data_IF_394098029671
#
_entry.id   IF_394098029671
#
_cell.length_a   1.000
_cell.length_b   1.000
_cell.length_c   1.000
_cell.angle_alpha   90.00
_cell.angle_beta   90.00
_cell.angle_gamma   90.00
#
_symmetry.space_group_name_H-M   'P 1'
#
loop_
_entity.id
_entity.type
_entity.pdbx_description
1 polymer ?
#
# COMPACT_ATOMS: atom_id res chain seq x y z
N UNK A 1 0.44 -29.90 -11.10
CA UNK A 1 0.46 -28.28 -10.00
C UNK A 1 0.51 -27.36 -11.80
N UNK A 2 -0.96 -26.62 -11.24
CA UNK A 2 -1.01 -25.41 -12.46
C UNK A 2 0.54 -24.17 -12.13
N UNK A 3 1.08 -23.88 -13.21
CA UNK A 3 2.14 -23.06 -13.46
C UNK A 3 1.55 -22.01 -13.00
N UNK A 4 1.96 -21.40 -11.75
CA UNK A 4 1.67 -20.18 -11.72
C UNK A 4 2.37 -19.05 -12.34
N UNK A 5 1.09 -18.93 -13.46
CA UNK A 5 2.02 -17.55 -14.27
C UNK A 5 1.65 -16.15 -13.88
N UNK A 6 3.27 -15.46 -13.45
CA UNK A 6 3.72 -14.86 -12.44
C UNK A 6 4.27 -13.48 -14.02
N UNK A 7 3.43 -12.65 -14.09
CA UNK A 7 3.82 -11.05 -14.90
C UNK A 7 5.61 -11.11 -14.40
N UNK A 8 6.11 -10.29 -15.53
CA UNK A 8 7.71 -10.75 -15.03
C UNK A 8 7.76 -9.21 -15.06
N UNK A 9 7.18 -8.21 -15.18
CA UNK A 9 7.15 -6.48 -15.39
C UNK A 9 6.90 -5.65 -14.44
N UNK A 10 5.41 -6.20 -14.07
CA UNK A 10 3.69 -5.68 -12.86
C UNK A 10 3.49 -6.92 -11.87
N UNK A 11 3.67 -6.48 -10.68
CA UNK A 11 3.07 -6.87 -9.76
C UNK A 11 1.77 -6.12 -9.42
N UNK A 12 0.67 -6.95 -9.24
CA UNK A 12 -0.43 -6.06 -8.75
C UNK A 12 -1.24 -6.68 -7.38
N UNK A 13 -1.61 -6.02 -6.12
CA UNK A 13 -2.24 -6.51 -5.17
C UNK A 13 -3.28 -5.95 -4.65
N UNK A 14 -4.13 -5.61 -3.85
CA UNK A 14 -5.66 -5.08 -3.20
C UNK A 14 -5.13 -5.42 -1.59
N UNK A 15 -5.08 -4.04 -0.89
CA UNK A 15 -4.82 -3.83 0.45
C UNK A 15 -5.76 -2.98 0.78
N UNK A 16 -6.40 -3.83 2.05
CA UNK A 16 -7.33 -3.06 3.11
C UNK A 16 -6.76 -2.65 4.52
N UNK A 17 -7.16 -1.68 4.72
CA UNK A 17 -6.90 -0.44 5.90
C UNK A 17 -8.41 -0.95 6.79
N UNK A 18 -7.64 -0.73 8.00
CA UNK A 18 -8.99 -1.04 8.94
C UNK A 18 -9.33 0.90 9.07
N UNK A 19 -10.31 0.79 9.72
CA UNK A 19 -10.99 2.30 9.76
C UNK A 19 -9.34 3.07 11.08
N UNK A 20 -9.23 3.89 10.68
CA UNK A 20 -7.81 4.70 11.09
C UNK A 20 -6.63 4.26 10.97
N UNK A 21 -6.42 3.12 10.07
CA UNK A 21 -5.34 2.04 10.10
C UNK A 21 -4.09 2.44 9.03
N UNK A 22 -3.30 1.96 9.48
CA UNK A 22 -2.22 2.52 8.06
C UNK A 22 -1.14 1.61 8.14
N UNK A 23 -0.26 1.67 7.09
CA UNK A 23 0.96 0.55 6.43
C UNK A 23 2.19 0.77 7.05
N UNK A 24 3.07 -0.05 6.51
CA UNK A 24 4.69 0.41 7.05
C UNK A 24 4.74 1.35 6.61
N UNK A 25 5.99 2.20 7.60
CA UNK A 25 7.03 2.76 6.70
C UNK A 25 7.92 2.19 6.04
N UNK A 26 7.65 2.49 4.84
CA UNK A 26 9.34 1.80 3.91
C UNK A 26 9.55 2.79 3.09
N UNK A 27 11.17 2.46 1.86
CA UNK A 27 11.06 3.00 0.97
C UNK A 27 11.69 1.81 -0.10
N UNK A 28 11.49 1.65 -1.13
CA UNK A 28 12.03 0.79 -2.75
C UNK A 28 12.60 1.40 -3.52
N UNK A 29 12.98 0.83 -4.52
CA UNK A 29 13.51 1.43 -5.80
C UNK A 29 12.72 1.69 -7.12
N UNK A 30 11.65 0.72 -6.69
CA UNK A 30 10.77 0.57 -7.66
C UNK A 30 9.67 1.66 -7.49
N UNK A 31 9.38 2.32 -8.45
CA UNK A 31 7.74 2.47 -8.66
C UNK A 31 6.63 1.92 -8.26
N UNK A 32 5.60 2.77 -7.41
CA UNK A 32 4.21 1.92 -7.96
C UNK A 32 3.34 2.95 -8.16
N UNK A 33 2.21 2.42 -8.82
CA UNK A 33 0.35 3.04 -8.59
C UNK A 33 0.12 3.04 -7.47
N UNK A 34 -0.61 3.44 -6.56
CA UNK A 34 -1.46 3.33 -6.00
C UNK A 34 -3.04 4.27 -6.10
N UNK A 35 -4.29 2.95 -6.45
CA UNK A 35 -5.32 3.58 -6.83
C UNK A 35 -6.19 3.75 -6.06
N UNK A 36 -7.12 4.67 -5.27
CA UNK A 36 -7.95 4.13 -4.33
C UNK A 36 -9.23 4.05 -4.71
N UNK A 37 -9.49 2.24 -4.63
CA UNK A 37 -11.01 1.22 -4.97
C UNK A 37 -12.16 2.42 -4.30
N UNK A 38 -11.57 2.49 -2.43
CA UNK A 38 -13.15 2.95 -1.18
C UNK A 38 -12.07 3.74 -0.24
N UNK A 39 -12.90 4.59 0.16
CA UNK A 39 -12.45 5.48 1.91
C UNK A 39 -11.63 6.65 0.97
N UNK A 40 -10.87 7.07 1.89
CA UNK A 40 -10.03 8.09 1.91
C UNK A 40 -8.99 7.98 3.26
N UNK A 41 -8.24 9.05 2.73
CA UNK A 41 -6.56 9.29 3.57
C UNK A 41 -5.64 10.02 3.09
N UNK A 42 -4.37 9.85 3.21
CA UNK A 42 -3.73 10.30 3.39
C UNK A 42 -2.42 9.22 2.91
N UNK A 43 -1.35 9.42 2.11
CA UNK A 43 0.15 9.62 2.18
C UNK A 43 0.92 10.21 2.74
N UNK A 44 2.27 9.64 3.27
CA UNK A 44 3.59 10.60 3.33
C UNK A 44 4.62 10.15 2.69
N UNK A 45 5.21 11.36 1.80
CA UNK A 45 5.74 10.99 0.74
C UNK A 45 7.62 11.83 1.22
N UNK A 46 8.25 11.12 1.72
CA UNK A 46 9.46 11.96 2.05
C UNK A 46 9.56 13.01 3.05
N UNK A 47 8.42 12.74 4.02
CA UNK A 47 7.65 13.87 5.18
C UNK A 47 6.60 15.07 4.35
N UNK A 48 6.17 14.77 2.97
CA UNK A 48 5.16 15.76 2.24
C UNK A 48 4.31 14.55 2.48
N UNK A 49 3.10 15.31 3.12
CA UNK A 49 1.51 14.61 3.02
C UNK A 49 0.86 14.92 2.10
N UNK A 50 0.62 13.95 1.28
CA UNK A 50 -0.51 14.04 -0.09
C UNK A 50 -1.96 13.40 0.38
N UNK A 51 -3.10 14.10 0.65
CA UNK A 51 -4.17 13.62 0.75
C UNK A 51 -4.82 12.97 -0.41
N UNK A 52 -5.72 11.95 -0.54
CA UNK A 52 -6.26 11.13 -1.63
C UNK A 52 -7.63 10.79 -1.03
N UNK A 53 -8.73 10.65 -2.48
CA UNK A 53 -9.99 10.07 -1.91
C UNK A 53 -10.56 9.09 -2.72
N UNK A 54 -10.98 7.95 -2.66
CA UNK A 54 -12.03 7.24 -3.66
C UNK A 54 -11.56 7.99 -5.33
N UNK A 55 -11.16 6.99 -6.09
CA UNK A 55 -11.13 7.36 -7.46
C UNK A 55 -9.95 7.99 -7.78
N UNK A 56 -9.30 8.33 -6.79
CA UNK A 56 -7.65 8.97 -7.18
C UNK A 56 -6.89 8.08 -7.21
N UNK A 57 -5.52 8.55 -8.16
CA UNK A 57 -4.45 7.67 -8.32
C UNK A 57 -2.92 8.28 -8.05
N UNK A 58 -2.35 7.57 -7.14
CA UNK A 58 -1.05 8.26 -7.04
C UNK A 58 0.32 7.59 -7.36
N UNK A 59 1.60 8.48 -7.50
CA UNK A 59 2.41 7.76 -7.95
C UNK A 59 3.43 7.53 -6.28
N UNK A 60 3.63 6.43 -6.51
CA UNK A 60 5.08 6.13 -5.29
C UNK A 60 6.38 6.03 -5.92
N UNK A 61 7.00 7.23 -5.89
CA UNK A 61 8.25 7.69 -6.85
C UNK A 61 9.36 6.53 -6.43
N UNK A 62 10.42 6.29 -7.56
CA UNK A 62 11.32 5.47 -7.47
C UNK A 62 12.02 6.10 -5.99
N UNK A 63 12.71 5.08 -4.98
CA UNK A 63 13.68 4.99 -3.72
C UNK A 63 12.41 5.88 -2.93
N UNK A 64 11.49 6.93 -2.73
CA UNK A 64 10.67 7.21 -1.92
C UNK A 64 10.31 6.44 -0.56
N UNK A 65 10.53 7.27 0.33
CA UNK A 65 9.85 6.86 1.65
C UNK A 65 9.07 7.04 1.62
N UNK A 66 7.59 6.49 2.45
CA UNK A 66 6.57 6.44 2.23
C UNK A 66 5.71 5.20 3.30
N UNK A 67 4.41 6.19 3.32
CA UNK A 67 3.10 5.38 4.00
C UNK A 67 2.01 5.37 3.81
N UNK A 68 1.25 5.12 3.42
CA UNK A 68 -0.24 5.18 3.11
C UNK A 68 -0.94 4.80 4.60
N UNK A 69 -2.08 5.94 5.16
CA UNK A 69 -2.82 6.09 6.25
C UNK A 69 -4.12 5.79 6.04
N UNK A 70 -4.83 5.28 6.55
CA UNK A 70 -6.51 6.00 6.13
C UNK A 70 -7.21 6.82 6.91
N UNK A 71 -7.55 7.77 6.55
CA UNK A 71 -8.15 8.87 7.38
C UNK A 71 -9.71 8.86 7.61
N UNK A 72 -10.51 7.65 7.69
CA UNK A 72 -11.65 7.32 7.93
C UNK A 72 -11.76 6.58 9.16
N UNK A 73 -12.28 7.41 9.96
CA UNK A 73 -12.94 6.57 11.41
C UNK A 73 -13.69 5.71 11.50
N UNK A 74 -14.72 5.35 10.13
CA UNK A 74 -16.35 4.22 10.48
C UNK A 74 -15.93 3.39 9.41
N UNK A 75 -15.26 3.07 8.80
CA UNK A 75 -15.01 2.10 7.13
C UNK A 75 -13.62 2.35 6.68
N UNK A 76 -13.64 1.19 6.07
CA UNK A 76 -12.51 0.52 5.93
C UNK A 76 -11.93 1.16 4.68
N UNK A 77 -10.43 1.59 4.33
CA UNK A 77 -10.14 1.61 2.64
C UNK A 77 -9.50 0.92 1.85
N UNK A 78 -9.95 0.72 1.19
CA UNK A 78 -9.26 -0.39 -0.41
C UNK A 78 -8.59 0.14 -1.16
N UNK A 79 -7.40 -0.04 -1.91
CA UNK A 79 -6.76 0.17 -2.67
C UNK A 79 -6.27 -0.57 -3.35
N UNK A 80 -5.43 -0.40 -4.76
CA UNK A 80 -5.00 -1.41 -5.46
C UNK A 80 -3.73 -0.79 -5.98
N UNK A 81 -3.17 -1.53 -5.77
CA UNK A 81 -1.57 -1.07 -5.77
C UNK A 81 -0.79 -1.77 -6.82
N UNK A 82 -0.09 -1.24 -7.85
CA UNK A 82 0.56 -1.94 -8.74
C UNK A 82 1.93 -1.18 -9.29
N UNK A 83 2.90 -2.24 -9.05
CA UNK A 83 4.10 -1.71 -9.17
C UNK A 83 5.15 -2.34 -10.17
N UNK A 84 6.31 -2.21 -10.22
CA UNK A 84 7.32 -2.79 -11.42
C UNK A 84 8.50 -3.37 -10.48
N UNK A 85 7.77 -3.70 -9.22
CA UNK A 85 9.24 -5.18 -8.48
C UNK A 85 9.53 -5.79 -9.46
N UNK A 86 8.65 -6.71 -9.98
CA UNK A 86 9.29 -7.90 -10.67
C UNK A 86 10.50 -7.67 -11.57
N UNK A 87 10.28 -6.40 -12.44
CA UNK A 87 10.99 -5.74 -13.40
C UNK A 87 12.35 -5.51 -12.72
N UNK A 88 12.24 -4.97 -11.62
CA UNK A 88 13.38 -4.80 -10.51
C UNK A 88 13.88 -5.87 -9.91
N UNK A 89 13.50 -6.57 -9.49
CA UNK A 89 14.32 -8.25 -9.29
C UNK A 89 15.11 -9.04 -10.20
N UNK A 90 14.17 -9.13 -10.89
CA UNK A 90 14.74 -9.43 -12.94
C UNK A 90 16.15 -8.55 -12.81
N UNK A 91 16.26 -7.76 -12.55
CA UNK A 91 17.55 -6.38 -13.25
C UNK A 91 18.55 -6.52 -11.82
N UNK A 92 17.99 -7.47 -10.84
CA UNK A 92 19.31 -7.45 -9.88
C UNK A 92 19.04 -5.90 -8.85
N UNK A 93 18.11 -4.82 -9.39
CA UNK A 93 18.28 -3.79 -8.49
C UNK A 93 17.28 -3.34 -7.79
N UNK A 94 16.91 -4.53 -7.01
CA UNK A 94 15.64 -3.92 -5.86
C UNK A 94 16.58 -4.18 -4.81
N UNK A 95 16.58 -2.17 -4.05
CA UNK A 95 16.35 -2.27 -2.97
C UNK A 95 15.35 -1.87 -1.98
N UNK A 96 15.22 -2.59 -0.55
CA UNK A 96 13.82 -2.48 -0.35
C UNK A 96 14.25 -2.30 1.51
N UNK A 97 13.73 -0.78 2.11
CA UNK A 97 13.86 -0.53 4.10
C UNK A 97 12.56 -0.69 4.64
N UNK A 98 12.82 -1.28 5.15
CA UNK A 98 11.64 -1.08 6.27
C UNK A 98 12.13 0.32 7.14
N UNK A 99 11.45 1.05 7.34
CA UNK A 99 12.11 2.34 8.11
C UNK A 99 11.19 1.83 9.79
N UNK A 100 9.59 1.81 9.63
CA UNK A 100 9.04 1.78 10.64
C UNK A 100 8.07 0.61 10.50
N UNK A 101 7.86 -0.38 11.53
CA UNK A 101 6.49 -1.57 11.34
C UNK A 101 5.49 -1.23 11.74
N UNK A 102 4.29 -1.25 11.02
CA UNK A 102 3.19 -1.01 11.69
C UNK A 102 3.08 -1.88 13.16
N UNK A 103 2.06 -1.00 14.27
CA UNK A 103 1.85 -1.67 14.90
C UNK A 103 1.20 -3.50 15.35
N UNK A 104 1.70 -4.18 16.00
CA UNK A 104 1.24 -5.60 16.13
C UNK A 104 0.08 -5.61 16.74
N UNK A 105 -0.52 -4.88 17.34
CA UNK A 105 -1.86 -4.83 18.20
C UNK A 105 -2.82 -3.94 16.84
N UNK A 106 -4.11 -4.12 17.08
CA UNK A 106 -5.17 -3.33 16.11
C UNK A 106 -5.27 -1.97 16.73
N UNK A 107 -5.68 -1.01 16.33
CA UNK A 107 -5.81 0.04 16.61
C UNK A 107 -7.14 -0.13 17.30
N UNK A 108 -7.34 0.80 18.97
CA UNK A 108 -8.35 1.00 19.49
C UNK A 108 -9.38 0.99 19.07
N UNK A 109 -10.62 0.37 19.76
CA UNK A 109 -11.62 -0.16 18.72
C UNK A 109 -11.68 -1.06 17.71
N UNK A 110 -10.69 -1.08 17.08
CA UNK A 110 -11.04 -2.14 15.69
C UNK A 110 -10.04 -3.68 15.93
N UNK A 111 -10.36 -4.07 17.37
CA UNK A 111 -9.55 -5.10 17.50
C UNK A 111 -10.51 -6.74 16.85
N UNK A 112 -11.81 -6.44 16.48
CA UNK A 112 -12.54 -7.12 16.24
C UNK A 112 -12.75 -7.07 14.36
N UNK A 113 -11.85 -5.85 13.79
CA UNK A 113 -11.93 -5.68 12.15
C UNK A 113 -11.25 -7.02 11.57
N UNK A 114 -12.17 -7.47 10.48
CA UNK A 114 -11.70 -8.25 9.62
C UNK A 114 -12.06 -7.41 7.95
N UNK A 115 -11.06 -7.82 6.93
CA UNK A 115 -11.09 -7.35 6.07
C UNK A 115 -11.79 -7.99 5.24
N UNK A 116 -12.98 -7.47 4.40
CA UNK A 116 -13.70 -8.17 3.94
C UNK A 116 -13.34 -9.42 2.58
N UNK A 117 -14.23 -10.69 2.74
CA UNK A 117 -13.91 -11.84 2.54
C UNK A 117 -13.64 -12.01 0.78
N UNK A 118 -14.17 -10.94 0.48
CA UNK A 118 -14.31 -10.86 -1.31
C UNK A 118 -14.60 -9.51 -2.09
N UNK A 119 -13.58 -8.63 -2.73
CA UNK A 119 -14.06 -7.13 -2.89
C UNK A 119 -14.97 -7.84 -4.44
#
# INVERSE_FOLDING_TARGET
PQACKVAQSIETHVDAFAPGGYGQKHGHMNSAVFFVLKGRGHDIHDGRKIPWEAGDALIVENACVHQHLSDDPDDETIVLIMKAKPLFLFMHMIFQKMVEFPPKEPAPGQEDYAPPASL
#
